data_IF_655404207785
#
_entry.id   IF_655404207785
#
_cell.length_a   1.000
_cell.length_b   1.000
_cell.length_c   1.000
_cell.angle_alpha   90.00
_cell.angle_beta   90.00
_cell.angle_gamma   90.00
#
_symmetry.space_group_name_H-M   'P 1'
#
loop_
_entity.id
_entity.type
_entity.pdbx_description
1 polymer ?
#
# COMPACT_ATOMS: atom_id res chain seq x y z
N UNK A 1 -18.87 41.30 -1.08
CA UNK A 1 -17.89 40.90 -1.84
C UNK A 1 -17.19 40.43 -0.98
N UNK A 2 -16.85 39.94 0.25
CA UNK A 2 -16.32 39.30 1.55
C UNK A 2 -16.81 38.28 1.53
N UNK A 3 -18.04 37.73 1.61
CA UNK A 3 -18.51 36.74 1.36
C UNK A 3 -18.27 35.83 0.16
N UNK A 4 -17.64 36.36 -0.92
CA UNK A 4 -17.60 35.41 -2.37
C UNK A 4 -16.17 35.41 -1.69
N UNK A 5 -14.93 35.84 -1.14
CA UNK A 5 -13.48 35.60 -1.02
C UNK A 5 -13.10 34.26 -0.29
N UNK A 6 -14.31 34.50 1.25
CA UNK A 6 -14.24 33.39 2.01
C UNK A 6 -14.96 31.88 1.51
N UNK A 7 -15.95 32.13 0.58
CA UNK A 7 -16.29 30.77 -0.36
C UNK A 7 -15.41 30.26 -1.10
N UNK A 8 -14.46 31.07 -2.01
CA UNK A 8 -13.57 30.47 -2.89
C UNK A 8 -12.26 30.01 -2.03
N UNK A 9 -12.14 30.47 -0.85
CA UNK A 9 -11.21 30.02 -0.46
C UNK A 9 -11.04 29.22 0.63
N UNK A 10 -12.72 28.10 1.14
CA UNK A 10 -13.25 27.21 1.74
C UNK A 10 -13.64 26.02 0.70
N UNK A 11 -13.94 26.78 -0.81
CA UNK A 11 -14.32 25.57 -1.60
C UNK A 11 -13.64 24.51 -2.27
N UNK A 12 -11.80 24.54 -2.40
CA UNK A 12 -10.88 23.04 -2.10
C UNK A 12 -11.08 22.16 -0.83
N UNK A 13 -10.99 23.02 0.19
CA UNK A 13 -11.53 22.00 1.25
C UNK A 13 -12.89 21.48 2.07
N UNK A 14 -13.73 21.73 1.62
CA UNK A 14 -15.13 21.74 1.00
C UNK A 14 -14.98 20.32 0.47
N UNK A 15 -14.55 20.41 -0.92
CA UNK A 15 -14.48 19.36 -2.11
C UNK A 15 -13.42 18.43 -1.68
N UNK A 16 -12.23 17.90 -0.87
CA UNK A 16 -11.49 17.56 -0.06
C UNK A 16 -12.72 16.88 0.82
N UNK A 17 -13.43 17.24 1.90
CA UNK A 17 -14.21 16.44 2.68
C UNK A 17 -15.22 15.43 2.61
N UNK A 18 -15.77 15.94 1.06
CA UNK A 18 -16.90 15.56 0.34
C UNK A 18 -16.36 14.26 -0.09
N UNK A 19 -15.35 14.36 -0.63
CA UNK A 19 -14.88 13.59 -1.30
C UNK A 19 -14.34 12.25 -0.29
N UNK A 20 -13.72 12.41 0.87
CA UNK A 20 -13.10 11.67 1.70
C UNK A 20 -14.35 11.06 2.27
N UNK A 21 -15.60 11.81 2.83
CA UNK A 21 -16.92 10.96 3.02
C UNK A 21 -17.59 10.67 2.04
N UNK A 22 -17.42 10.45 0.91
CA UNK A 22 -17.90 9.75 0.08
C UNK A 22 -17.13 8.58 -0.14
N UNK A 23 -15.65 8.62 -0.23
CA UNK A 23 -15.23 7.23 -0.09
C UNK A 23 -14.87 6.22 1.15
N UNK A 24 -15.59 6.96 2.45
CA UNK A 24 -15.99 6.31 3.49
C UNK A 24 -16.93 5.58 3.64
N UNK A 25 -18.14 6.18 2.61
CA UNK A 25 -19.60 5.52 2.11
C UNK A 25 -19.47 4.12 1.58
N UNK A 26 -18.44 4.58 0.28
CA UNK A 26 -17.99 2.91 -0.70
C UNK A 26 -17.27 2.17 -0.28
N UNK A 27 -16.56 2.54 1.27
CA UNK A 27 -16.09 1.52 1.87
C UNK A 27 -16.85 0.44 2.62
N UNK A 28 -17.87 1.29 3.97
CA UNK A 28 -18.81 1.07 4.35
C UNK A 28 -19.86 -0.15 3.77
N UNK A 29 -20.37 0.13 2.56
CA UNK A 29 -20.93 -0.06 1.51
C UNK A 29 -20.18 -1.34 0.88
N UNK A 30 -18.59 -1.23 0.59
CA UNK A 30 -17.84 -2.59 0.41
C UNK A 30 -17.57 -3.71 1.17
N UNK A 31 -17.44 -2.95 2.40
CA UNK A 31 -17.36 -4.30 3.38
C UNK A 31 -18.62 -4.84 3.66
N UNK A 32 -20.02 -4.30 3.59
CA UNK A 32 -21.14 -4.56 4.03
C UNK A 32 -21.57 -5.84 2.72
N UNK A 33 -21.18 -5.03 1.66
CA UNK A 33 -21.33 -6.18 0.80
C UNK A 33 -20.19 -7.36 0.46
N UNK A 34 -19.02 -7.11 0.55
CA UNK A 34 -18.40 -8.47 0.97
C UNK A 34 -19.03 -9.68 2.35
N UNK A 35 -19.56 -9.09 3.43
CA UNK A 35 -20.09 -10.04 4.47
C UNK A 35 -21.89 -10.37 3.75
N UNK A 36 -22.47 -10.03 3.07
CA UNK A 36 -23.67 -10.62 2.35
C UNK A 36 -23.90 -10.71 1.37
N UNK A 37 -24.30 -12.59 1.47
CA UNK A 37 -24.36 -13.17 0.08
C UNK A 37 -25.82 -12.70 -0.58
N UNK A 38 -25.70 -13.27 -1.89
CA UNK A 38 -25.10 -14.19 -2.67
C UNK A 38 -23.43 -13.57 -2.87
N UNK A 39 -22.49 -14.57 -3.14
CA UNK A 39 -21.27 -14.20 -3.58
C UNK A 39 -20.75 -14.57 -4.98
N UNK A 40 -21.49 -13.67 -5.99
CA UNK A 40 -21.51 -13.97 -7.23
C UNK A 40 -19.87 -13.84 -7.75
N UNK A 41 -18.79 -13.13 -7.35
CA UNK A 41 -17.67 -12.35 -7.73
C UNK A 41 -16.14 -13.25 -7.37
N UNK A 42 -16.28 -14.82 -7.03
CA UNK A 42 -15.60 -15.50 -6.75
C UNK A 42 -14.28 -15.73 -7.83
N UNK A 43 -14.90 -15.45 -9.38
CA UNK A 43 -14.35 -15.65 -10.01
C UNK A 43 -13.62 -14.35 -10.64
N UNK A 44 -14.01 -13.62 -10.67
CA UNK A 44 -13.68 -12.27 -10.69
C UNK A 44 -12.57 -11.89 -9.53
N UNK A 45 -12.64 -12.15 -8.55
CA UNK A 45 -11.43 -11.70 -7.48
C UNK A 45 -10.07 -12.91 -8.03
N UNK A 46 -10.34 -14.23 -8.13
CA UNK A 46 -9.37 -14.69 -8.69
C UNK A 46 -8.66 -13.91 -9.76
N UNK A 47 -9.63 -13.79 -11.09
CA UNK A 47 -8.81 -13.17 -12.17
C UNK A 47 -8.13 -11.75 -11.34
N UNK A 48 -8.52 -10.68 -10.64
CA UNK A 48 -7.96 -9.38 -10.62
C UNK A 48 -6.73 -9.99 -9.17
N UNK A 49 -7.00 -10.73 -8.36
CA UNK A 49 -5.99 -11.44 -7.55
C UNK A 49 -4.34 -12.05 -8.78
N UNK A 50 -4.97 -12.47 -9.93
CA UNK A 50 -3.92 -13.20 -9.97
C UNK A 50 -3.30 -11.84 -11.01
N UNK A 51 -4.30 -11.08 -11.72
CA UNK A 51 -4.09 -9.81 -12.54
C UNK A 51 -2.72 -9.02 -11.62
N UNK A 52 -3.12 -8.36 -9.97
CA UNK A 52 -2.15 -7.62 -9.53
C UNK A 52 -1.06 -8.65 -9.04
N UNK A 53 -0.78 -9.82 -8.81
CA UNK A 53 0.54 -10.68 -8.63
C UNK A 53 1.08 -10.33 -9.63
N UNK A 54 0.59 -11.07 -11.19
CA UNK A 54 1.49 -10.87 -12.64
C UNK A 54 1.88 -9.18 -12.64
N UNK A 55 0.98 -8.03 -12.26
CA UNK A 55 1.97 -6.83 -12.44
C UNK A 55 2.89 -6.38 -11.30
N UNK A 56 2.91 -6.73 -10.39
CA UNK A 56 3.34 -6.54 -9.37
C UNK A 56 4.80 -6.81 -8.81
N UNK A 57 4.86 -8.45 -8.76
CA UNK A 57 5.91 -9.24 -8.78
C UNK A 57 6.85 -8.51 -9.32
N UNK A 58 7.47 -8.40 -10.42
CA UNK A 58 8.93 -8.21 -11.05
C UNK A 58 8.83 -7.00 -10.69
N UNK A 59 8.07 -5.53 -10.79
CA UNK A 59 8.99 -4.59 -10.22
C UNK A 59 8.87 -4.46 -8.31
N UNK A 60 8.02 -5.35 -7.77
CA UNK A 60 8.55 -5.48 -6.14
C UNK A 60 9.74 -5.78 -6.12
N UNK A 61 10.10 -6.90 -7.48
CA UNK A 61 11.65 -7.60 -6.24
C UNK A 61 12.78 -6.50 -6.81
N UNK A 62 12.56 -5.89 -8.02
CA UNK A 62 13.58 -4.87 -8.15
C UNK A 62 13.80 -3.58 -7.16
N UNK A 63 12.64 -3.39 -6.87
CA UNK A 63 12.16 -1.88 -5.90
C UNK A 63 12.63 -2.52 -4.70
N UNK A 64 12.78 -3.82 -4.07
CA UNK A 64 13.22 -3.95 -2.61
C UNK A 64 14.34 -4.44 -2.52
N UNK A 65 14.86 -4.80 -3.45
CA UNK A 65 15.86 -4.95 -3.44
C UNK A 65 17.17 -3.70 -3.32
N UNK A 66 16.89 -2.98 -4.58
CA UNK A 66 17.57 -1.71 -4.65
C UNK A 66 17.16 -0.71 -3.56
N UNK A 67 16.57 -0.55 -2.86
CA UNK A 67 15.62 0.07 -1.83
C UNK A 67 16.28 -0.37 -0.46
N UNK A 68 16.45 -1.65 0.35
CA UNK A 68 17.03 -2.55 1.05
C UNK A 68 18.63 -2.61 0.83
N UNK A 69 19.21 -2.38 -0.68
CA UNK A 69 20.53 -1.84 -0.17
C UNK A 69 20.68 -0.79 0.12
N UNK A 70 20.25 0.41 -0.71
CA UNK A 70 20.30 1.85 -0.51
C UNK A 70 20.26 1.80 0.69
N UNK A 71 18.77 2.08 1.03
CA UNK A 71 17.97 2.91 2.44
C UNK A 71 18.77 2.71 3.79
N UNK A 72 17.94 1.43 4.09
CA UNK A 72 18.53 0.71 4.77
C UNK A 72 19.86 -0.25 5.36
N UNK A 73 20.83 -0.23 3.95
CA UNK A 73 21.33 -1.07 4.10
C UNK A 73 22.89 0.38 3.70
N UNK A 74 23.32 0.54 2.85
CA UNK A 74 24.19 1.68 2.37
C UNK A 74 24.26 2.65 3.34
N UNK A 75 22.94 3.43 3.42
CA UNK A 75 23.21 4.47 4.51
C UNK A 75 23.18 4.37 5.82
N UNK A 76 22.71 3.16 6.51
CA UNK A 76 22.83 2.45 7.52
C UNK A 76 24.18 1.81 7.95
N UNK A 77 24.65 1.22 7.25
CA UNK A 77 26.54 1.05 7.53
C UNK A 77 27.24 1.93 7.04
N UNK A 78 27.24 2.99 6.12
CA UNK A 78 27.76 4.27 6.70
C UNK A 78 28.24 5.05 8.02
N UNK A 79 26.44 4.98 8.36
CA UNK A 79 26.06 5.45 9.64
C UNK A 79 27.07 4.65 10.91
N UNK A 80 26.70 3.53 10.86
CA UNK A 80 26.92 2.84 11.98
C UNK A 80 28.33 2.38 11.46
N UNK A 81 29.42 2.45 10.63
CA UNK A 81 30.97 2.82 10.76
C UNK A 81 31.73 3.71 11.33
N UNK A 82 31.23 4.41 11.28
CA UNK A 82 31.53 5.81 12.18
C UNK A 82 31.95 5.42 13.57
N UNK A 83 30.72 4.32 14.29
CA UNK A 83 31.06 3.87 15.52
C UNK A 83 31.76 3.01 15.64
N UNK A 84 32.29 2.20 14.43
CA UNK A 84 33.03 0.54 14.49
C UNK A 84 31.90 -0.21 14.97
N UNK A 85 30.63 -0.12 14.07
CA UNK A 85 29.55 -0.94 15.24
C UNK A 85 29.09 -1.88 13.81
N UNK A 86 29.44 -1.94 12.59
CA UNK A 86 28.72 -2.74 11.48
C UNK A 86 28.10 -3.94 11.46
N UNK A 87 28.27 -4.19 12.72
CA UNK A 87 28.32 -6.00 13.57
C UNK A 87 26.42 -6.18 13.90
N UNK A 88 26.01 -4.56 13.94
CA UNK A 88 24.44 -4.41 14.60
C UNK A 88 24.00 -3.79 12.87
N UNK A 89 24.03 -3.52 11.98
CA UNK A 89 23.74 -3.67 10.47
C UNK A 89 22.04 -4.54 10.55
N UNK A 90 22.33 -5.90 10.83
CA UNK A 90 21.11 -6.60 11.03
C UNK A 90 20.47 -6.16 11.59
N UNK A 91 20.58 -5.59 13.08
CA UNK A 91 19.53 -5.75 14.14
C UNK A 91 18.50 -3.81 13.53
N UNK A 92 19.33 -2.90 12.96
CA UNK A 92 18.61 -1.77 12.28
C UNK A 92 18.24 -2.19 11.69
N UNK A 93 18.22 -3.17 10.42
CA UNK A 93 17.38 -3.44 9.24
C UNK A 93 16.26 -3.95 9.76
N UNK A 94 16.03 -4.69 11.03
CA UNK A 94 14.48 -5.26 10.89
C UNK A 94 13.66 -3.66 11.58
N UNK A 95 14.47 -3.11 12.30
CA UNK A 95 14.06 -1.86 13.01
C UNK A 95 13.21 -1.00 11.65
N UNK A 96 14.33 -0.47 10.50
CA UNK A 96 14.02 0.61 9.42
C UNK A 96 13.38 -0.50 8.59
N UNK A 97 13.30 -1.56 8.03
CA UNK A 97 13.13 -2.21 6.96
C UNK A 97 12.31 -3.47 6.81
N UNK A 98 11.70 -3.65 8.31
CA UNK A 98 10.23 -4.77 8.39
C UNK A 98 9.16 -3.64 8.97
N UNK A 99 9.69 -2.69 9.80
CA UNK A 99 8.89 -1.86 9.88
C UNK A 99 8.41 -0.90 9.66
N UNK A 100 8.61 -0.59 8.76
CA UNK A 100 8.50 0.75 7.97
C UNK A 100 9.04 0.50 6.14
N UNK A 101 10.29 0.43 5.69
CA UNK A 101 10.36 0.45 4.24
C UNK A 101 9.47 -0.73 3.66
N UNK A 102 9.81 -1.70 3.81
CA UNK A 102 8.68 -2.94 3.30
C UNK A 102 7.43 -2.59 3.33
N UNK A 103 7.00 -2.61 4.21
CA UNK A 103 5.79 -1.87 4.22
C UNK A 103 5.21 -0.66 3.10
N UNK A 104 6.51 0.10 3.29
CA UNK A 104 6.10 1.46 2.56
C UNK A 104 6.36 1.26 1.13
N UNK A 105 7.21 0.21 0.49
CA UNK A 105 7.74 0.29 -0.36
C UNK A 105 6.43 -0.82 -1.11
N UNK A 106 6.03 -1.92 -0.34
CA UNK A 106 4.96 -2.44 -1.11
C UNK A 106 3.66 -1.46 -1.56
N UNK A 107 3.36 -0.70 -0.59
CA UNK A 107 2.43 0.44 -0.73
C UNK A 107 2.46 0.89 -1.93
N UNK A 108 3.87 1.14 -1.99
CA UNK A 108 3.70 2.76 -3.32
C UNK A 108 3.94 1.64 -4.54
N UNK A 109 4.58 0.51 -4.83
CA UNK A 109 4.37 -0.13 -5.93
C UNK A 109 3.21 -0.85 -6.46
N UNK A 110 2.29 -1.26 -5.03
CA UNK A 110 0.85 -1.88 -5.40
C UNK A 110 0.67 -0.58 -5.76
N UNK A 111 -0.17 0.79 -5.44
CA UNK A 111 -0.53 2.24 -5.70
C UNK A 111 -0.25 2.47 -7.09
N UNK A 112 0.99 1.99 -7.10
CA UNK A 112 1.32 2.61 -8.51
C UNK A 112 1.32 1.80 -10.03
N UNK A 113 1.61 0.75 -9.38
CA UNK A 113 1.42 -0.45 -10.81
C UNK A 113 -0.40 -1.13 -10.58
N UNK A 114 -0.97 -1.99 -9.95
CA UNK A 114 -2.10 -2.20 -9.80
C UNK A 114 -3.20 -1.09 -9.25
N UNK A 115 -3.38 -0.31 -8.51
CA UNK A 115 -3.96 0.92 -8.29
C UNK A 115 -4.52 1.74 -9.75
N UNK A 116 -3.13 2.16 -10.35
CA UNK A 116 -3.05 2.79 -11.59
C UNK A 116 -4.59 1.81 -12.94
N UNK A 117 -4.09 0.61 -12.67
CA UNK A 117 -4.37 -0.18 -13.57
C UNK A 117 -6.21 -0.33 -13.51
N UNK A 118 -6.28 -0.61 -12.19
CA UNK A 118 -7.84 -0.63 -11.21
C UNK A 118 -8.29 0.44 -12.11
N UNK A 119 -8.06 1.72 -11.65
CA UNK A 119 -8.70 3.37 -11.47
C UNK A 119 -8.84 3.55 -13.14
N UNK A 120 -8.01 2.94 -14.22
CA UNK A 120 -7.68 3.35 -15.67
C UNK A 120 -9.09 2.36 -16.52
N UNK A 121 -9.27 1.09 -15.45
CA UNK A 121 -9.96 -0.13 -16.06
C UNK A 121 -11.53 0.44 -15.92
N UNK A 122 -11.57 0.88 -14.61
CA UNK A 122 -13.18 1.21 -14.35
C UNK A 122 -13.55 2.42 -14.47
N UNK A 123 -12.37 3.56 -14.85
CA UNK A 123 -12.53 4.91 -15.66
C UNK A 123 -13.01 4.95 -16.92
N UNK A 124 -12.47 3.70 -17.86
CA UNK A 124 -12.71 3.51 -18.78
C UNK A 124 -14.02 2.60 -19.29
N UNK A 125 -14.73 1.83 -18.15
CA UNK A 125 -16.08 1.13 -17.83
C UNK A 125 -17.05 2.44 -17.86
N UNK A 126 -16.60 3.66 -16.72
CA UNK A 126 -17.63 4.43 -16.80
C UNK A 126 -17.90 5.03 -17.99
N UNK A 127 -17.12 5.84 -18.44
CA UNK A 127 -16.51 6.61 -19.60
C UNK A 127 -17.73 5.47 -21.22
N UNK A 128 -18.02 4.28 -21.04
CA UNK A 128 -18.61 3.69 -22.05
C UNK A 128 -20.20 3.33 -21.41
N UNK A 129 -20.27 3.86 -20.45
CA UNK A 129 -21.32 3.62 -19.36
C UNK A 129 -21.97 2.58 -19.63
N UNK A 130 -20.71 1.25 -18.95
CA UNK A 130 -21.06 -0.12 -18.57
C UNK A 130 -21.18 -0.02 -17.23
N UNK A 131 -21.42 0.82 -16.28
CA UNK A 131 -21.63 0.82 -14.67
C UNK A 131 -22.64 1.01 -15.18
N UNK A 132 -23.18 2.13 -15.87
CA UNK A 132 -24.75 2.38 -15.64
C UNK A 132 -26.03 1.25 -16.56
N UNK A 133 -25.08 0.98 -17.53
CA UNK A 133 -25.49 -0.35 -18.21
C UNK A 133 -26.16 -1.73 -16.75
N UNK A 134 -25.03 -1.93 -16.18
CA UNK A 134 -25.22 -3.03 -15.15
C UNK A 134 -25.95 -3.06 -14.35
N UNK A 135 -26.28 -1.50 -13.53
CA UNK A 135 -27.45 -1.07 -12.73
C UNK A 135 -28.81 -1.28 -13.09
N UNK A 136 -28.80 -0.83 -14.87
CA UNK A 136 -30.30 -1.32 -15.57
C UNK A 136 -30.50 -2.78 -15.39
N UNK A 137 -29.50 -3.70 -15.60
CA UNK A 137 -29.65 -4.78 -15.78
C UNK A 137 -30.08 -5.42 -13.89
N UNK A 138 -29.86 -4.40 -12.58
CA UNK A 138 -30.15 -5.23 -11.98
C UNK A 138 -28.68 -5.65 -11.17
N UNK A 139 -27.76 -5.24 -11.77
CA UNK A 139 -26.48 -5.61 -11.33
C UNK A 139 -25.65 -4.76 -10.40
N UNK A 140 -25.37 -4.90 -9.31
CA UNK A 140 -24.47 -3.92 -8.18
C UNK A 140 -23.53 -4.13 -8.51
N UNK A 141 -22.61 -2.44 -8.79
CA UNK A 141 -21.95 -2.62 -9.47
C UNK A 141 -20.42 -2.45 -8.13
N UNK A 142 -20.66 -1.98 -7.11
CA UNK A 142 -20.20 -2.31 -6.04
C UNK A 142 -19.74 -3.65 -5.75
N UNK A 143 -21.01 -4.80 -6.13
CA UNK A 143 -20.71 -5.74 -4.92
C UNK A 143 -20.09 -6.82 -6.21
N UNK A 144 -20.06 -6.46 -7.70
CA UNK A 144 -19.40 -7.60 -8.89
C UNK A 144 -18.17 -6.73 -9.14
N UNK A 145 -17.80 -5.60 -9.20
CA UNK A 145 -16.82 -4.80 -9.76
C UNK A 145 -15.63 -4.36 -8.38
N UNK A 146 -16.14 -3.59 -7.27
CA UNK A 146 -15.53 -3.15 -6.15
C UNK A 146 -14.99 -4.02 -4.94
N UNK A 147 -15.97 -4.87 -4.57
CA UNK A 147 -15.43 -5.89 -4.03
C UNK A 147 -14.49 -6.97 -4.36
N UNK A 148 -14.15 -7.62 -5.22
CA UNK A 148 -13.39 -8.85 -5.98
C UNK A 148 -11.60 -7.84 -5.96
N UNK A 149 -12.05 -6.52 -6.71
CA UNK A 149 -10.63 -5.92 -6.46
C UNK A 149 -10.33 -5.69 -5.01
N UNK A 150 -11.08 -4.89 -3.80
CA UNK A 150 -10.56 -4.84 -2.65
C UNK A 150 -10.32 -6.06 -1.98
N UNK A 151 -11.10 -7.23 -1.96
CA UNK A 151 -10.25 -8.73 -1.27
C UNK A 151 -9.29 -8.96 -1.83
N UNK A 152 -8.92 -8.84 -2.90
CA UNK A 152 -7.69 -8.47 -4.06
C UNK A 152 -6.61 -7.98 -3.82
N UNK A 153 -7.01 -6.87 -3.73
CA UNK A 153 -5.57 -5.46 -3.22
C UNK A 153 -5.34 -6.39 -1.50
N UNK A 154 -6.08 -6.05 -0.80
CA UNK A 154 -5.65 -6.77 0.42
C UNK A 154 -5.10 -7.43 0.53
N UNK A 155 -5.24 -8.89 -0.07
CA UNK A 155 -4.96 -10.11 0.44
C UNK A 155 -3.52 -9.85 -0.47
N UNK A 156 -3.26 -9.53 -1.83
CA UNK A 156 -1.97 -9.59 -2.59
C UNK A 156 -1.02 -8.99 -1.67
N UNK A 157 -1.25 -7.61 -1.45
CA UNK A 157 -0.68 -6.41 -0.87
C UNK A 157 -0.02 -7.47 0.66
N UNK A 158 -0.51 -7.83 1.26
CA UNK A 158 -0.15 -8.28 2.50
C UNK A 158 0.95 -9.72 2.01
N UNK A 159 0.42 -10.14 1.00
CA UNK A 159 1.71 -11.69 0.81
C UNK A 159 2.70 -10.64 -0.59
N UNK A 160 2.67 -10.04 -0.90
CA UNK A 160 3.81 -8.74 -1.62
C UNK A 160 4.47 -8.43 -0.67
N UNK A 161 4.05 -7.79 0.73
CA UNK A 161 4.83 -7.30 1.87
C UNK A 161 6.08 -8.62 1.98
N UNK A 162 5.73 -9.65 2.33
CA UNK A 162 6.09 -10.84 3.08
C UNK A 162 7.37 -11.25 1.74
N UNK A 163 7.35 -10.95 0.40
CA UNK A 163 7.82 -11.23 -0.79
C UNK A 163 9.19 -9.81 -0.43
N UNK A 164 8.77 -8.79 -0.27
CA UNK A 164 9.68 -7.55 0.03
C UNK A 164 10.52 -7.56 1.09
N UNK A 165 10.16 -8.30 2.28
CA UNK A 165 10.55 -8.93 3.52
C UNK A 165 12.02 -9.58 3.02
N UNK A 166 11.82 -10.69 2.28
CA UNK A 166 12.74 -11.56 2.20
C UNK A 166 13.89 -11.06 0.82
N UNK A 167 13.02 -10.22 -0.17
CA UNK A 167 13.99 -9.78 -1.37
C UNK A 167 14.90 -8.46 -0.31
N UNK A 168 14.24 -7.60 0.68
CA UNK A 168 14.56 -5.96 1.26
C UNK A 168 16.20 -6.69 1.56
N UNK A 169 15.97 -7.85 2.58
CA UNK A 169 17.14 -8.66 3.24
C UNK A 169 18.34 -8.75 2.76
N UNK A 170 17.82 -9.24 1.22
CA UNK A 170 18.91 -9.72 0.04
C UNK A 170 19.72 -8.06 -0.45
N UNK A 171 18.84 -7.03 -0.33
CA UNK A 171 19.65 -5.95 -0.21
C UNK A 171 20.49 -5.31 0.50
N UNK A 172 20.21 -5.71 1.97
CA UNK A 172 21.09 -5.78 3.01
C UNK A 172 22.11 -6.14 3.20
N UNK A 173 22.38 -7.68 3.08
CA UNK A 173 23.36 -8.65 2.69
C UNK A 173 24.36 -8.14 1.67
N UNK A 174 23.81 -7.49 0.30
CA UNK A 174 24.84 -7.15 -0.74
C UNK A 174 24.92 -5.68 0.24
N UNK A 175 25.07 -4.60 1.06
CA UNK A 175 25.32 -3.80 1.87
C UNK A 175 26.29 -4.34 2.59
N UNK A 176 26.36 -5.30 3.77
CA UNK A 176 27.09 -5.81 4.61
C UNK A 176 28.45 -6.06 3.44
N UNK A 177 28.36 -6.92 2.58
CA UNK A 177 29.33 -7.63 1.70
C UNK A 177 29.96 -6.29 0.95
N UNK A 178 29.91 -5.37 0.59
CA UNK A 178 30.36 -4.37 -0.01
C UNK A 178 31.11 -3.59 0.80
N UNK A 179 31.37 -3.89 2.56
CA UNK A 179 32.29 -3.39 3.22
C UNK A 179 33.03 -4.55 3.63
N UNK A 180 32.79 -5.17 3.20
CA UNK A 180 33.61 -6.63 3.32
C UNK A 180 33.47 -7.20 4.76
N UNK A 181 32.52 -6.98 5.32
CA UNK A 181 31.99 -7.68 6.46
C UNK A 181 31.24 -8.90 6.69
N UNK A 182 32.16 -9.86 7.42
CA UNK A 182 31.41 -11.78 7.08
C UNK A 182 30.04 -11.01 8.34
N UNK A 183 29.12 -12.29 7.36
CA UNK A 183 27.41 -11.84 7.38
C UNK A 183 27.04 -12.34 8.72
N UNK A 184 27.91 -13.32 9.18
CA UNK A 184 27.54 -13.76 10.46
C UNK A 184 26.96 -12.74 12.07
N UNK A 185 27.34 -11.52 12.01
CA UNK A 185 27.18 -10.28 12.91
C UNK A 185 25.89 -9.81 12.19
N UNK A 186 25.37 -9.93 10.72
CA UNK A 186 24.26 -9.24 10.21
C UNK A 186 23.29 -10.18 11.28
N UNK A 187 23.45 -11.41 11.00
CA UNK A 187 22.08 -12.49 10.58
C UNK A 187 22.06 -12.34 12.14
N UNK A 188 23.14 -12.14 13.24
CA UNK A 188 23.18 -12.86 14.39
C UNK A 188 22.40 -11.61 15.01
N UNK A 189 22.72 -10.54 15.14
CA UNK A 189 21.95 -9.25 15.25
C UNK A 189 20.54 -9.10 14.60
N UNK A 190 20.36 -9.14 13.38
CA UNK A 190 18.52 -9.60 12.43
C UNK A 190 17.97 -10.36 13.18
N UNK A 191 18.11 -11.74 13.84
CA UNK A 191 17.53 -12.62 14.52
C UNK A 191 17.51 -12.16 15.87
N UNK A 192 18.39 -11.55 16.85
CA UNK A 192 18.13 -11.36 18.01
C UNK A 192 17.11 -10.22 17.95
N UNK A 193 16.77 -9.66 16.82
CA UNK A 193 15.98 -8.26 17.07
C UNK A 193 14.96 -8.70 16.57
N UNK A 194 14.36 -9.48 15.55
CA UNK A 194 13.27 -9.96 15.07
C UNK A 194 12.28 -10.36 16.06
N UNK A 195 11.23 -10.02 16.11
CA UNK A 195 9.97 -10.51 16.57
C UNK A 195 8.82 -10.84 15.90
N UNK A 196 8.25 -11.96 15.94
CA UNK A 196 6.88 -12.06 15.72
C UNK A 196 6.13 -11.10 15.68
N UNK A 197 5.69 -10.16 16.49
CA UNK A 197 4.95 -8.62 16.84
C UNK A 197 5.59 -7.91 15.24
N UNK A 198 6.80 -7.89 14.85
CA UNK A 198 6.78 -7.11 14.19
C UNK A 198 6.54 -7.82 12.86
N UNK A 199 6.45 -9.03 12.64
CA UNK A 199 6.17 -9.73 11.31
C UNK A 199 4.51 -9.63 11.01
N UNK A 200 3.75 -10.08 11.94
CA UNK A 200 2.41 -9.72 11.79
C UNK A 200 1.70 -8.38 11.76
N UNK A 201 2.99 -7.24 12.78
CA UNK A 201 2.18 -5.73 12.43
C UNK A 201 2.57 -5.40 10.92
N UNK A 202 3.59 -5.97 10.68
CA UNK A 202 3.75 -5.24 9.06
C UNK A 202 2.99 -6.01 8.32
N UNK A 203 2.90 -6.88 8.22
CA UNK A 203 1.93 -7.68 7.06
C UNK A 203 -0.04 -7.57 7.73
N UNK A 204 -0.03 -7.09 8.78
CA UNK A 204 -1.46 -6.47 8.92
C UNK A 204 -1.58 -5.01 8.52
N UNK A 205 -0.76 -4.18 8.57
CA UNK A 205 -0.34 -2.71 8.06
C UNK A 205 -0.82 -2.86 6.61
N UNK A 206 0.03 -3.81 6.09
CA UNK A 206 0.39 -3.60 4.60
C UNK A 206 -1.01 -4.10 3.81
N UNK A 207 -1.63 -5.22 4.64
CA UNK A 207 -2.88 -5.54 4.16
C UNK A 207 -3.87 -4.64 4.16
N UNK A 208 -4.30 -3.67 5.01
CA UNK A 208 -4.87 -2.14 5.14
C UNK A 208 -4.42 -0.95 4.49
N UNK A 209 -3.24 -1.15 4.03
CA UNK A 209 -2.70 -0.43 2.92
C UNK A 209 -3.71 -0.72 1.75
N UNK A 210 -3.62 -2.59 1.81
CA UNK A 210 -3.68 -2.53 0.41
C UNK A 210 -5.58 -1.83 -0.07
N UNK A 211 -6.43 -2.50 1.86
CA UNK A 211 -8.14 -2.04 1.37
C UNK A 211 -8.04 -0.35 1.21
N UNK A 212 -6.97 0.43 1.96
CA UNK A 212 -6.78 1.62 1.32
C UNK A 212 -6.59 2.05 -0.18
N UNK A 213 -5.23 1.57 -0.80
CA UNK A 213 -5.23 1.92 -2.15
C UNK A 213 -6.74 1.36 -3.20
N UNK A 214 -6.86 0.17 -2.60
CA UNK A 214 -8.29 -0.80 -3.45
C UNK A 214 -9.50 0.55 -3.66
N UNK A 215 -10.35 0.76 -2.37
CA UNK A 215 -10.88 1.70 -2.48
C UNK A 215 -10.57 3.16 -3.13
N UNK A 216 -9.46 3.72 -2.95
CA UNK A 216 -9.21 5.11 -3.30
C UNK A 216 -9.53 4.75 -4.67
N UNK A 217 -9.01 3.74 -5.63
CA UNK A 217 -8.81 3.69 -6.79
C UNK A 217 -10.24 3.41 -7.42
N UNK A 218 -10.33 2.45 -7.20
CA UNK A 218 -12.46 2.22 -7.27
C UNK A 218 -13.10 3.63 -7.44
N UNK A 219 -13.14 3.89 -5.83
CA UNK A 219 -13.53 5.47 -6.09
C UNK A 219 -13.05 6.53 -7.26
N UNK A 220 -12.32 6.87 -7.40
CA UNK A 220 -11.73 7.63 -8.64
C UNK A 220 -11.56 7.14 -10.05
N UNK A 221 -11.49 6.22 -9.99
CA UNK A 221 -12.41 4.96 -11.39
C UNK A 221 -13.57 5.02 -11.98
N UNK A 222 -14.51 4.69 -10.61
CA UNK A 222 -16.23 4.74 -11.18
C UNK A 222 -16.40 6.65 -11.33
N UNK A 223 -15.91 7.28 -10.65
CA UNK A 223 -15.62 8.97 -10.49
C UNK A 223 -15.69 9.48 -12.15
N UNK A 224 -14.59 8.90 -12.49
CA UNK A 224 -14.15 9.51 -14.22
C UNK A 224 -15.15 10.10 -15.00
N UNK A 225 -14.67 10.82 -15.43
CA UNK A 225 -15.68 12.17 -15.86
C UNK A 225 -14.81 12.78 -17.06
N UNK A 226 -15.43 13.49 -18.15
CA UNK A 226 -14.51 13.87 -19.63
C UNK A 226 -13.76 12.84 -20.56
N UNK A 227 -14.35 11.87 -20.62
CA UNK A 227 -13.20 10.70 -21.84
C UNK A 227 -11.90 10.44 -21.14
N UNK A 228 -11.20 10.29 -22.55
CA UNK A 228 -9.62 9.00 -21.62
C UNK A 228 -8.98 10.43 -21.13
N UNK A 229 -8.78 11.98 -21.52
CA UNK A 229 -7.89 12.74 -20.53
C UNK A 229 -9.08 12.76 -19.25
N UNK A 230 -10.11 12.40 -19.04
CA UNK A 230 -10.46 12.81 -17.52
C UNK A 230 -10.18 11.52 -17.01
N UNK A 231 -9.94 10.12 -17.66
CA UNK A 231 -8.78 8.78 -16.81
C UNK A 231 -7.81 8.90 -16.36
N UNK A 232 -7.01 9.58 -17.13
CA UNK A 232 -5.68 10.25 -17.10
C UNK A 232 -5.29 10.94 -15.94
N UNK A 233 -6.49 11.56 -15.79
CA UNK A 233 -6.66 12.42 -14.79
C UNK A 233 -6.60 11.73 -12.83
N UNK A 234 -8.15 10.87 -13.44
CA UNK A 234 -8.18 10.01 -12.11
C UNK A 234 -7.91 9.47 -11.93
N UNK A 235 -6.44 8.64 -12.57
CA UNK A 235 -5.27 7.63 -12.13
C UNK A 235 -4.41 8.79 -11.88
N UNK A 236 -3.83 9.64 -11.96
CA UNK A 236 -2.91 10.95 -10.75
C UNK A 236 -3.63 11.17 -9.34
N UNK A 237 -4.59 11.58 -10.25
CA UNK A 237 -5.55 11.92 -8.61
C UNK A 237 -5.46 10.56 -7.41
N UNK A 238 -6.02 9.22 -8.11
CA UNK A 238 -6.06 8.29 -7.11
C UNK A 238 -4.44 7.82 -6.20
N UNK A 239 -3.30 7.94 -7.52
CA UNK A 239 -2.33 7.83 -7.05
C UNK A 239 -1.85 8.49 -5.68
N UNK A 240 -1.98 9.86 -5.93
CA UNK A 240 -1.49 10.69 -4.98
C UNK A 240 -2.44 10.46 -3.36
N UNK A 241 -3.56 10.54 -3.58
CA UNK A 241 -4.78 10.35 -2.61
C UNK A 241 -4.62 9.01 -1.77
N UNK A 242 -4.19 8.23 -2.98
CA UNK A 242 -3.69 6.79 -2.22
C UNK A 242 -2.42 7.00 -1.29
N UNK A 243 -1.53 7.54 -1.54
CA UNK A 243 -0.48 7.67 -0.60
C UNK A 243 -0.49 8.48 -0.01
N UNK A 244 -1.56 9.78 0.46
CA UNK A 244 -1.80 10.38 1.20
C UNK A 244 -2.25 9.43 2.47
N UNK A 245 -3.29 8.88 1.87
CA UNK A 245 -3.97 7.70 3.01
C UNK A 245 -3.17 6.54 3.45
N UNK A 246 -2.21 6.35 2.45
CA UNK A 246 -0.95 5.52 2.97
C UNK A 246 -0.20 5.83 4.22
N UNK A 247 -0.04 7.36 4.00
CA UNK A 247 1.06 7.85 5.24
C UNK A 247 0.37 8.17 6.45
N UNK A 248 -0.73 8.55 6.66
CA UNK A 248 -1.82 9.06 7.23
C UNK A 248 -1.69 8.04 7.91
N UNK A 249 -1.95 6.74 7.60
CA UNK A 249 -2.68 5.15 7.90
C UNK A 249 -1.26 5.21 8.60
N UNK A 250 -0.36 5.14 8.30
CA UNK A 250 1.17 4.03 8.70
C UNK A 250 1.65 4.97 9.73
N UNK A 251 1.71 6.40 9.92
CA UNK A 251 1.63 6.87 10.85
C UNK A 251 0.99 6.56 12.24
N UNK A 252 -0.36 6.46 12.32
CA UNK A 252 -1.44 5.92 13.11
C UNK A 252 -1.08 4.69 13.51
N UNK A 253 -0.90 3.86 12.80
CA UNK A 253 -0.69 2.67 12.78
C UNK A 253 0.60 1.99 13.90
N UNK A 254 1.32 2.34 13.05
CA UNK A 254 2.90 2.47 14.29
C UNK A 254 3.06 3.19 15.38
N UNK A 255 2.39 4.39 15.79
CA UNK A 255 2.20 4.57 16.75
C UNK A 255 1.59 3.65 17.70
N UNK A 256 0.45 3.01 17.48
CA UNK A 256 -0.24 2.52 17.75
C UNK A 256 0.60 1.18 18.06
N UNK A 257 0.90 0.56 17.44
CA UNK A 257 1.55 -1.18 17.83
C UNK A 257 2.98 -0.66 18.73
N UNK A 258 3.74 0.42 18.46
CA UNK A 258 4.40 0.69 19.78
C UNK A 258 3.76 1.11 21.12
N UNK A 259 2.73 1.71 20.84
CA UNK A 259 2.30 2.07 22.28
C UNK A 259 1.36 0.54 22.94
N UNK A 260 1.00 -0.32 22.03
CA UNK A 260 0.63 -1.62 22.78
C UNK A 260 1.66 -2.71 23.10
N UNK A 261 2.68 -2.39 22.23
CA UNK A 261 3.79 -3.18 22.51
C UNK A 261 5.30 -3.10 22.65
N UNK A 262 5.53 -1.68 24.13
CA UNK A 262 6.73 -1.40 24.03
C UNK A 262 7.80 -1.93 23.99
N UNK A 263 7.62 -3.80 24.40
CA UNK A 263 8.36 -4.37 24.03
C UNK A 263 9.78 -4.69 22.87
N UNK A 264 8.89 -3.96 21.52
CA UNK A 264 9.86 -3.65 20.75
C UNK A 264 10.00 -2.66 20.03
N UNK A 265 10.25 -1.99 21.19
CA UNK A 265 10.89 -0.40 20.77
C UNK A 265 12.21 -0.40 21.25
N UNK A 266 12.77 -1.40 22.19
CA UNK A 266 14.32 -1.52 22.53
C UNK A 266 14.96 -2.40 21.66
N UNK A 267 16.44 -1.92 21.14
CA UNK A 267 17.57 -2.91 20.17
C UNK A 267 17.84 -3.62 21.20
N UNK A 268 18.03 -5.01 20.88
CA UNK A 268 18.72 -5.62 21.70
C UNK A 268 20.36 -5.95 21.42
#
# INVERSE_FOLDING_TARGET
MVRSVADRAFLPAKSLFEQVGNMMILTGKTITATVRPPYPYGGEFVSQFLFALQLCWFPMLISTVAFGFGAPGLQAANFLSLFGALDRLGGFFILASVREFAPFVTAVVVAGVAGTAITADLGARKIREELDALMVLGVDPIKNLVVPRFLSLMIITGLLNVYALLFGITGGIFAELAYGQPLGGFFATLFNNASVTDLWGSVLKTTLFGAIIAIVCSYKGMNASGGAQGVGTAVNEAVVIAFMGVFAFNYVFTQTLLATHPEISVIK
#
